data_IF_207527149278
#
_entry.id   IF_207527149278
#
_cell.length_a   1.000
_cell.length_b   1.000
_cell.length_c   1.000
_cell.angle_alpha   90.00
_cell.angle_beta   90.00
_cell.angle_gamma   90.00
#
_symmetry.space_group_name_H-M   'P 1'
#
loop_
_entity.id
_entity.type
_entity.pdbx_description
1 polymer ?
#
# COMPACT_ATOMS: atom_id res chain seq x y z
N UNK A 1 -18.33 15.21 -11.24
CA UNK A 1 -17.06 15.25 -10.68
C UNK A 1 -18.42 15.71 -8.93
N UNK A 2 -17.92 15.30 -8.27
CA UNK A 2 -18.43 14.58 -7.04
C UNK A 2 -18.65 16.21 -6.24
N UNK A 3 -19.69 16.45 -5.93
CA UNK A 3 -19.85 17.50 -4.63
C UNK A 3 -20.84 17.09 -3.87
N UNK A 4 -20.95 18.06 -2.85
CA UNK A 4 -21.80 17.81 -1.63
C UNK A 4 -23.12 17.51 -1.94
N UNK A 5 -23.84 18.00 -3.11
CA UNK A 5 -24.84 18.22 -3.91
C UNK A 5 -25.04 16.28 -4.31
N UNK A 6 -24.57 16.41 -5.25
CA UNK A 6 -24.37 14.62 -5.65
C UNK A 6 -24.70 13.78 -4.30
N UNK A 7 -23.93 13.71 -3.54
CA UNK A 7 -24.08 12.93 -2.62
C UNK A 7 -25.22 12.64 -1.69
N UNK A 8 -25.40 14.38 -1.32
CA UNK A 8 -27.38 14.16 -1.01
C UNK A 8 -28.26 13.67 -2.11
N UNK A 9 -28.33 13.65 -3.14
CA UNK A 9 -28.80 13.05 -4.13
C UNK A 9 -28.85 11.75 -4.10
N UNK A 10 -27.66 11.24 -4.14
CA UNK A 10 -27.80 9.92 -4.04
C UNK A 10 -28.04 9.26 -2.80
N UNK A 11 -27.70 9.52 -1.45
CA UNK A 11 -28.42 8.91 -0.66
C UNK A 11 -29.96 9.18 -0.57
N UNK A 12 -30.47 10.42 -0.93
CA UNK A 12 -32.14 10.48 -1.03
C UNK A 12 -32.94 9.46 -1.91
N UNK A 13 -31.88 9.19 -3.33
CA UNK A 13 -32.82 8.40 -4.04
C UNK A 13 -32.58 7.26 -3.89
N UNK A 14 -31.38 6.21 -3.06
CA UNK A 14 -31.38 5.40 -2.69
C UNK A 14 -32.02 4.78 -1.24
N UNK A 15 -32.71 5.65 -0.29
CA UNK A 15 -33.12 5.64 0.65
C UNK A 15 -34.32 5.80 0.52
N UNK A 16 -35.07 6.40 -0.86
CA UNK A 16 -36.06 6.52 -1.33
C UNK A 16 -36.69 4.79 -1.90
N UNK A 17 -35.76 4.54 -2.38
CA UNK A 17 -35.98 3.05 -3.43
C UNK A 17 -36.04 1.79 -2.32
N UNK A 18 -35.09 2.10 -1.25
CA UNK A 18 -34.63 0.91 -0.15
C UNK A 18 -36.41 1.15 0.71
N UNK A 19 -36.54 2.15 0.95
CA UNK A 19 -38.31 2.17 2.20
C UNK A 19 -39.01 2.48 1.52
N UNK A 20 -39.74 1.91 0.87
CA UNK A 20 -40.76 1.92 -0.24
C UNK A 20 -42.48 2.74 0.58
N UNK A 21 -42.17 2.85 1.62
CA UNK A 21 -43.64 3.06 2.79
C UNK A 21 -43.09 4.76 3.28
N UNK A 22 -42.29 5.45 2.64
CA UNK A 22 -41.82 6.78 2.79
C UNK A 22 -42.77 7.46 1.88
N UNK A 23 -43.45 8.24 2.28
CA UNK A 23 -44.50 9.02 1.54
C UNK A 23 -43.55 10.10 0.55
N UNK A 24 -42.39 11.23 1.35
CA UNK A 24 -41.58 11.49 0.94
C UNK A 24 -39.94 11.49 1.65
N UNK A 25 -38.99 11.50 0.55
CA UNK A 25 -37.82 11.37 1.03
C UNK A 25 -36.98 12.52 0.14
N UNK A 26 -36.48 13.72 0.34
CA UNK A 26 -36.13 14.75 -0.81
C UNK A 26 -34.77 14.95 0.68
N UNK A 27 -33.90 16.11 -0.30
CA UNK A 27 -32.95 16.91 0.40
C UNK A 27 -33.90 17.92 1.27
N UNK A 28 -33.00 18.23 1.99
CA UNK A 28 -33.47 19.63 3.24
C UNK A 28 -32.92 20.81 2.47
N UNK A 29 -32.86 21.61 1.71
CA UNK A 29 -32.31 23.14 1.59
C UNK A 29 -31.64 23.74 2.64
N UNK A 30 -30.86 24.12 3.18
CA UNK A 30 -30.49 25.34 4.16
C UNK A 30 -31.28 26.57 4.60
N UNK A 31 -31.62 27.25 5.64
CA UNK A 31 -32.50 28.48 5.91
C UNK A 31 -32.67 29.24 4.54
N UNK A 32 -33.83 29.19 4.21
CA UNK A 32 -34.53 30.36 3.39
C UNK A 32 -36.06 29.96 3.47
N UNK A 33 -37.15 29.70 4.33
CA UNK A 33 -38.37 31.02 4.02
C UNK A 33 -39.16 30.02 3.04
N UNK A 34 -39.05 28.54 2.20
CA UNK A 34 -40.22 28.62 1.30
C UNK A 34 -40.44 26.58 1.98
N UNK A 35 -40.03 26.50 2.79
CA UNK A 35 -40.83 24.94 3.47
C UNK A 35 -41.74 25.23 3.24
N UNK A 36 -43.24 24.51 2.61
CA UNK A 36 -44.30 24.92 2.92
C UNK A 36 -45.13 23.46 4.09
N UNK A 37 -44.91 24.13 5.16
CA UNK A 37 -45.19 23.25 6.31
C UNK A 37 -46.36 22.30 6.11
N UNK A 38 -47.58 22.87 5.90
CA UNK A 38 -48.49 21.83 5.36
C UNK A 38 -48.41 20.71 4.43
N UNK A 39 -47.45 20.97 3.24
CA UNK A 39 -47.34 20.29 2.37
C UNK A 39 -46.26 19.40 2.91
N UNK A 40 -45.25 19.31 3.60
CA UNK A 40 -44.58 18.47 4.39
C UNK A 40 -45.05 17.60 5.13
N UNK A 41 -46.08 18.12 5.83
CA UNK A 41 -46.67 17.87 7.14
C UNK A 41 -47.84 16.46 6.56
N UNK A 42 -48.06 16.62 5.46
CA UNK A 42 -49.27 15.84 4.78
C UNK A 42 -48.52 14.40 4.08
N UNK A 43 -47.22 14.83 3.54
CA UNK A 43 -46.37 13.81 3.85
C UNK A 43 -45.66 12.91 3.95
N UNK A 44 -46.23 12.76 5.37
CA UNK A 44 -45.14 11.16 6.42
C UNK A 44 -45.76 10.07 6.47
N UNK A 45 -44.88 8.93 6.47
CA UNK A 45 -43.70 9.57 7.02
C UNK A 45 -42.52 9.85 6.04
N UNK A 46 -41.70 11.02 6.20
CA UNK A 46 -40.80 11.72 5.43
C UNK A 46 -39.38 11.80 6.05
N UNK A 47 -38.62 11.76 5.03
CA UNK A 47 -37.26 11.68 5.54
C UNK A 47 -36.73 12.84 4.58
N UNK A 48 -36.07 13.25 5.70
CA UNK A 48 -35.31 14.76 5.08
C UNK A 48 -33.45 14.75 5.62
N UNK A 49 -32.76 14.95 4.01
CA UNK A 49 -31.11 14.55 4.10
C UNK A 49 -30.52 16.01 3.91
N UNK A 50 -29.63 16.12 4.91
CA UNK A 50 -28.84 17.52 5.16
C UNK A 50 -27.57 17.45 5.41
N UNK A 51 -26.47 18.02 4.74
CA UNK A 51 -24.90 17.70 4.97
C UNK A 51 -25.12 19.49 6.42
N UNK A 52 -25.08 19.31 7.40
CA UNK A 52 -24.89 20.27 8.26
C UNK A 52 -23.34 20.93 8.48
N UNK A 53 -22.00 20.75 8.37
CA UNK A 53 -21.14 20.65 8.61
C UNK A 53 -20.17 19.69 7.53
N UNK A 54 -19.03 20.46 7.30
CA UNK A 54 -17.68 20.03 6.96
C UNK A 54 -16.83 19.84 8.28
N UNK A 55 -16.16 19.07 8.15
CA UNK A 55 -14.71 18.42 9.01
C UNK A 55 -13.70 18.85 8.66
N UNK A 56 -12.90 17.36 8.66
CA UNK A 56 -10.98 17.96 8.02
C UNK A 56 -11.40 17.81 6.41
N UNK A 57 -10.76 18.59 6.21
CA UNK A 57 -10.08 18.26 4.78
C UNK A 57 -8.82 18.39 4.39
N UNK A 58 -8.58 17.18 4.11
CA UNK A 58 -6.85 16.97 3.95
C UNK A 58 -6.71 16.82 2.09
N UNK A 59 -5.73 17.56 1.76
CA UNK A 59 -5.13 17.79 0.17
C UNK A 59 -4.81 16.28 0.20
N UNK A 60 -4.89 15.61 -1.16
CA UNK A 60 -4.26 14.95 -2.07
C UNK A 60 -3.29 15.33 -2.81
N UNK A 61 -1.95 14.21 -3.20
CA UNK A 61 -1.09 14.53 -4.17
C UNK A 61 -2.09 14.77 -5.51
N UNK A 62 -3.03 14.14 -5.36
CA UNK A 62 -3.47 14.06 -7.10
C UNK A 62 -4.23 15.61 -7.23
N UNK A 63 -3.95 17.07 -6.29
CA UNK A 63 -4.48 18.40 -6.25
C UNK A 63 -6.56 18.08 -5.76
N UNK A 64 -6.76 17.06 -5.92
CA UNK A 64 -8.17 16.89 -5.00
C UNK A 64 -8.10 17.22 -3.73
N UNK A 65 -8.98 16.81 -2.90
CA UNK A 65 -9.12 17.00 -1.59
C UNK A 65 -10.51 16.04 -1.20
N UNK A 66 -9.98 15.30 -0.22
CA UNK A 66 -10.93 14.46 0.80
C UNK A 66 -11.79 15.23 2.04
N UNK A 67 -13.03 15.56 1.61
CA UNK A 67 -14.02 16.29 2.93
C UNK A 67 -14.67 15.41 3.61
N UNK A 68 -14.45 15.83 5.10
CA UNK A 68 -15.44 14.71 5.55
C UNK A 68 -16.56 15.53 5.92
N UNK A 69 -17.74 14.94 5.57
CA UNK A 69 -18.92 15.61 5.51
C UNK A 69 -19.99 15.30 6.62
N UNK A 70 -20.40 16.34 7.63
CA UNK A 70 -21.50 16.14 9.07
C UNK A 70 -22.78 16.03 8.20
N UNK A 71 -23.47 14.81 8.29
CA UNK A 71 -24.50 14.13 7.27
C UNK A 71 -25.51 14.18 8.47
N UNK A 72 -27.29 14.37 7.94
CA UNK A 72 -28.46 14.05 9.08
C UNK A 72 -29.34 13.66 8.10
N UNK A 73 -30.52 12.82 8.40
CA UNK A 73 -31.57 12.73 7.67
C UNK A 73 -32.66 12.58 9.02
N UNK A 74 -33.60 13.74 8.45
CA UNK A 74 -34.55 13.66 9.62
C UNK A 74 -35.42 12.61 9.20
N UNK A 75 -36.46 11.90 10.44
CA UNK A 75 -37.17 11.27 10.31
C UNK A 75 -38.61 11.63 10.68
N UNK A 76 -39.24 12.13 9.92
CA UNK A 76 -40.87 12.85 10.44
C UNK A 76 -41.93 11.70 10.31
N UNK A 77 -42.63 11.63 11.38
CA UNK A 77 -43.90 11.11 11.29
C UNK A 77 -44.86 12.44 11.86
N UNK A 78 -46.03 11.82 11.50
CA UNK A 78 -47.51 12.89 12.04
C UNK A 78 -48.87 11.61 11.98
N UNK A 79 -48.82 11.73 13.23
CA UNK A 79 -50.59 10.72 13.47
C UNK A 79 -50.76 11.19 14.20
N UNK A 80 -52.09 10.78 14.68
CA UNK A 80 -52.85 11.68 15.98
C UNK A 80 -52.93 10.29 17.23
N UNK A 81 -52.99 9.50 16.85
CA UNK A 81 -52.53 7.89 17.74
C UNK A 81 -51.14 8.01 18.18
N UNK A 82 -50.97 8.21 19.00
CA UNK A 82 -49.45 8.06 19.74
C UNK A 82 -48.83 6.78 19.29
N UNK A 83 -49.46 5.89 19.28
CA UNK A 83 -48.91 4.38 19.67
C UNK A 83 -48.91 4.20 18.91
N UNK A 84 -49.38 4.06 17.90
CA UNK A 84 -49.21 4.32 16.46
C UNK A 84 -48.06 4.62 15.59
N UNK A 85 -47.80 6.38 15.64
CA UNK A 85 -47.12 7.12 15.67
C UNK A 85 -45.25 6.76 15.80
N UNK A 86 -45.06 6.08 17.24
CA UNK A 86 -44.08 5.64 17.36
C UNK A 86 -43.70 4.40 17.08
N UNK A 87 -44.80 3.25 17.25
CA UNK A 87 -44.41 2.29 16.44
C UNK A 87 -43.65 2.38 15.02
N UNK A 88 -44.29 3.50 14.10
CA UNK A 88 -43.79 3.57 13.24
C UNK A 88 -42.66 4.45 13.08
N UNK A 89 -42.64 5.14 13.48
CA UNK A 89 -41.11 5.55 13.66
C UNK A 89 -39.98 5.14 14.56
N UNK A 90 -39.98 4.51 14.99
CA UNK A 90 -38.90 3.33 15.96
C UNK A 90 -39.10 2.05 14.80
N UNK A 91 -40.03 1.25 13.68
CA UNK A 91 -39.68 0.48 12.71
C UNK A 91 -38.62 1.28 11.39
N UNK A 92 -39.00 2.53 11.14
CA UNK A 92 -38.66 3.32 10.15
C UNK A 92 -36.79 3.48 10.67
N UNK A 93 -37.12 4.23 12.14
CA UNK A 93 -35.61 4.36 12.45
C UNK A 93 -34.35 3.51 12.37
N UNK A 94 -34.81 2.06 13.19
CA UNK A 94 -33.95 0.79 13.18
C UNK A 94 -34.08 0.25 11.34
N UNK A 95 -34.56 0.43 10.60
CA UNK A 95 -34.04 0.56 9.36
C UNK A 95 -33.26 1.12 8.71
N UNK A 96 -33.35 2.19 9.09
CA UNK A 96 -32.33 3.54 8.27
C UNK A 96 -31.20 3.13 9.33
N UNK A 97 -31.40 2.91 10.08
CA UNK A 97 -29.38 2.62 10.99
C UNK A 97 -28.89 1.59 10.34
N UNK A 98 -30.16 0.42 10.06
CA UNK A 98 -28.93 -0.78 9.55
C UNK A 98 -29.04 -0.50 8.25
N UNK A 99 -29.70 0.60 7.28
CA UNK A 99 -29.10 0.86 5.77
C UNK A 99 -28.03 1.41 5.40
N UNK A 100 -27.89 2.65 6.65
CA UNK A 100 -26.98 3.16 6.56
C UNK A 100 -25.81 3.12 7.27
N UNK A 101 -25.64 2.14 8.07
CA UNK A 101 -24.23 1.33 8.77
C UNK A 101 -23.97 0.29 7.86
N UNK A 102 -24.63 -0.01 6.30
CA UNK A 102 -24.54 -1.76 6.21
C UNK A 102 -22.63 -1.63 5.73
N UNK A 103 -21.80 -2.43 5.63
CA UNK A 103 -20.32 -2.30 5.40
C UNK A 103 -20.27 -1.77 4.19
N UNK A 104 -19.39 -0.83 3.97
CA UNK A 104 -19.21 -0.12 2.72
C UNK A 104 -20.18 0.78 2.41
N UNK A 105 -20.88 1.19 2.73
CA UNK A 105 -22.06 2.21 2.42
C UNK A 105 -21.83 3.41 1.77
N UNK A 106 -21.55 3.43 0.35
CA UNK A 106 -20.74 4.89 0.02
C UNK A 106 -21.51 5.67 -0.97
N UNK A 107 -23.35 5.10 -1.06
CA UNK A 107 -24.97 5.63 -1.93
C UNK A 107 -24.35 5.43 -3.83
N UNK A 108 -23.18 4.01 -4.09
CA UNK A 108 -23.28 4.32 -5.83
C UNK A 108 -22.03 5.23 -6.10
N UNK A 109 -21.57 5.95 -5.09
CA UNK A 109 -20.31 7.43 -5.51
C UNK A 109 -19.37 6.59 -4.93
N UNK A 110 -18.36 6.49 -6.24
CA UNK A 110 -17.12 5.80 -6.00
C UNK A 110 -16.12 7.31 -5.65
N UNK A 111 -16.71 8.39 -5.15
CA UNK A 111 -16.06 9.22 -4.69
C UNK A 111 -16.32 9.22 -3.05
N UNK A 112 -17.21 8.56 -2.74
CA UNK A 112 -17.80 8.47 -1.27
C UNK A 112 -16.90 7.00 -0.71
N UNK A 113 -16.50 7.34 0.25
CA UNK A 113 -16.22 6.40 1.16
C UNK A 113 -16.85 5.88 2.12
N UNK A 114 -16.72 4.52 2.77
CA UNK A 114 -17.80 4.56 3.86
C UNK A 114 -18.33 5.29 4.76
N UNK A 115 -19.77 5.63 5.54
CA UNK A 115 -20.69 6.18 6.36
C UNK A 115 -19.54 5.56 8.22
N UNK A 116 -19.49 6.46 8.92
CA UNK A 116 -18.79 6.74 9.99
C UNK A 116 -19.73 7.12 11.19
N UNK A 117 -19.59 6.92 12.03
CA UNK A 117 -19.74 7.76 13.58
C UNK A 117 -21.40 8.07 13.44
N UNK A 118 -22.34 6.72 12.98
CA UNK A 118 -24.15 6.59 12.92
C UNK A 118 -24.54 6.50 13.83
N UNK A 119 -25.42 7.52 14.52
CA UNK A 119 -26.34 8.42 15.81
C UNK A 119 -27.75 8.35 15.18
N UNK A 120 -28.44 8.47 16.45
CA UNK A 120 -29.84 8.94 16.38
C UNK A 120 -30.16 9.65 17.76
N UNK A 121 -30.85 10.47 17.46
CA UNK A 121 -31.64 11.23 18.61
C UNK A 121 -33.39 11.67 18.33
N UNK A 122 -34.06 11.88 19.43
CA UNK A 122 -35.23 12.40 19.10
C UNK A 122 -34.93 13.75 19.38
N UNK A 123 -35.47 14.24 18.47
CA UNK A 123 -35.05 16.49 18.69
C UNK A 123 -36.46 16.95 18.77
N UNK A 124 -37.87 15.86 19.06
CA UNK A 124 -38.96 16.21 19.04
C UNK A 124 -39.24 17.75 20.34
N UNK A 125 -38.15 17.27 21.43
CA UNK A 125 -37.71 17.79 22.63
C UNK A 125 -38.11 19.64 22.57
N UNK A 126 -37.74 20.27 21.01
CA UNK A 126 -36.94 21.52 21.05
C UNK A 126 -38.32 22.96 21.58
N UNK A 127 -39.38 22.48 22.05
CA UNK A 127 -40.25 23.34 22.79
C UNK A 127 -39.52 23.55 24.46
N UNK A 128 -38.79 22.78 24.88
CA UNK A 128 -38.62 22.67 26.87
C UNK A 128 -37.44 23.30 27.26
N UNK A 129 -37.03 23.84 26.47
CA UNK A 129 -35.81 24.62 26.49
C UNK A 129 -34.27 24.02 26.34
N UNK A 130 -34.75 23.51 25.16
CA UNK A 130 -33.54 22.06 25.20
C UNK A 130 -32.17 22.85 24.47
N UNK A 131 -30.91 23.17 25.32
CA UNK A 131 -29.87 23.33 25.27
C UNK A 131 -29.19 22.77 24.64
N UNK A 132 -28.65 23.48 23.15
CA UNK A 132 -28.04 23.02 22.24
C UNK A 132 -26.52 22.17 23.01
N UNK A 133 -26.11 21.05 22.52
CA UNK A 133 -24.63 20.86 22.78
C UNK A 133 -23.70 21.42 21.99
N UNK A 134 -22.91 22.43 22.72
CA UNK A 134 -21.91 23.62 22.30
C UNK A 134 -20.82 22.61 22.00
N UNK A 135 -20.34 21.43 22.51
CA UNK A 135 -19.64 20.57 21.96
C UNK A 135 -19.61 19.10 21.03
N UNK A 136 -21.11 19.02 20.78
CA UNK A 136 -21.08 17.95 19.35
C UNK A 136 -21.90 18.73 18.98
N UNK A 137 -21.38 18.23 16.93
CA UNK A 137 -22.44 18.55 16.28
C UNK A 137 -23.37 18.01 15.98
N UNK A 138 -23.45 16.85 16.68
CA UNK A 138 -25.14 15.88 16.33
C UNK A 138 -26.12 16.36 16.75
N UNK A 139 -26.06 17.26 18.08
CA UNK A 139 -26.89 18.08 18.59
C UNK A 139 -26.94 19.52 18.71
N UNK A 140 -26.14 20.16 17.50
CA UNK A 140 -25.29 21.24 17.59
C UNK A 140 -26.63 22.07 17.32
N UNK A 141 -26.40 23.46 16.69
CA UNK A 141 -26.78 24.61 16.57
C UNK A 141 -27.85 24.49 15.17
N UNK A 142 -26.33 24.07 14.03
CA UNK A 142 -27.03 23.17 13.43
C UNK A 142 -27.82 22.80 12.81
N UNK A 143 -27.86 21.18 13.25
CA UNK A 143 -28.77 20.26 13.22
C UNK A 143 -30.40 20.61 14.14
N UNK A 144 -30.44 21.53 14.96
CA UNK A 144 -31.40 21.81 15.92
C UNK A 144 -32.31 23.06 15.37
N UNK A 145 -31.52 24.22 14.22
CA UNK A 145 -32.46 25.78 13.41
C UNK A 145 -32.94 24.41 12.27
N UNK A 146 -32.20 23.25 11.98
CA UNK A 146 -33.28 22.51 10.78
C UNK A 146 -34.13 21.87 11.53
N UNK A 147 -33.92 21.09 12.12
CA UNK A 147 -34.86 20.43 12.96
C UNK A 147 -36.34 21.20 13.13
N UNK A 148 -36.13 22.80 13.20
CA UNK A 148 -37.29 23.61 13.91
C UNK A 148 -37.86 24.07 12.75
N UNK A 149 -36.87 24.09 11.91
CA UNK A 149 -37.93 24.25 10.63
C UNK A 149 -38.80 23.40 10.11
N UNK A 150 -38.71 21.62 9.94
CA UNK A 150 -39.25 20.69 10.13
C UNK A 150 -40.72 20.65 11.16
N UNK A 151 -40.42 21.35 12.31
CA UNK A 151 -41.63 21.01 13.46
C UNK A 151 -42.79 22.71 13.59
N UNK A 152 -41.94 23.88 12.81
CA UNK A 152 -43.02 24.86 12.95
C UNK A 152 -42.47 25.73 14.03
N UNK A 153 -41.30 26.26 13.87
CA UNK A 153 -40.79 27.34 14.78
C UNK A 153 -41.51 27.65 16.11
N UNK A 154 -42.91 28.32 15.85
CA UNK A 154 -43.42 29.22 17.02
C UNK A 154 -44.95 28.72 17.08
N UNK A 155 -45.53 27.91 17.00
CA UNK A 155 -46.82 26.61 17.00
C UNK A 155 -46.09 25.56 16.38
N UNK A 156 -45.89 24.93 17.86
CA UNK A 156 -45.77 22.90 17.73
C UNK A 156 -46.95 22.42 17.41
N UNK A 157 -46.77 21.79 16.38
CA UNK A 157 -47.80 20.36 15.95
C UNK A 157 -48.06 19.57 17.31
N UNK A 158 -49.35 19.72 17.34
CA UNK A 158 -49.84 18.33 18.42
C UNK A 158 -49.60 17.03 17.71
N UNK A 159 -48.93 16.09 17.82
CA UNK A 159 -48.94 14.66 17.55
C UNK A 159 -48.11 14.45 16.13
N UNK A 160 -46.48 14.72 16.54
CA UNK A 160 -45.32 14.81 15.92
C UNK A 160 -44.31 13.76 16.35
N UNK A 161 -43.65 12.79 15.77
CA UNK A 161 -42.68 12.43 16.41
C UNK A 161 -41.40 12.70 15.05
N UNK A 162 -40.39 13.08 15.60
CA UNK A 162 -39.18 13.87 14.95
C UNK A 162 -37.82 13.35 15.64
N UNK A 163 -37.14 12.53 14.72
CA UNK A 163 -36.03 11.96 14.79
C UNK A 163 -34.67 11.97 14.02
N UNK A 164 -33.62 12.64 14.46
CA UNK A 164 -32.47 12.86 13.75
C UNK A 164 -31.17 12.03 13.61
N UNK A 165 -30.78 11.41 12.65
CA UNK A 165 -29.98 10.03 12.38
C UNK A 165 -28.91 11.04 11.49
N UNK A 166 -27.98 11.03 12.56
CA UNK A 166 -26.46 11.16 11.91
C UNK A 166 -25.10 10.82 11.77
N UNK A 167 -24.56 11.00 10.71
CA UNK A 167 -23.05 10.26 10.54
C UNK A 167 -22.25 11.18 9.90
N UNK A 168 -21.03 10.80 9.76
CA UNK A 168 -19.94 11.48 9.04
C UNK A 168 -19.29 10.47 7.62
N UNK A 169 -19.35 11.07 6.66
CA UNK A 169 -18.61 10.91 5.01
C UNK A 169 -17.93 11.32 4.98
N UNK A 170 -16.70 10.81 4.42
CA UNK A 170 -15.71 11.29 3.77
C UNK A 170 -16.41 11.19 2.27
N UNK A 171 -15.81 12.64 1.51
CA UNK A 171 -16.14 12.45 -0.41
C UNK A 171 -14.83 13.11 -0.64
N UNK A 172 -14.48 12.36 -1.69
CA UNK A 172 -13.21 13.28 -2.86
C UNK A 172 -13.88 14.13 -3.51
N UNK A 173 -13.60 14.99 -3.68
CA UNK A 173 -13.99 16.48 -4.10
C UNK A 173 -12.63 17.14 -4.90
N UNK A 174 -12.92 17.80 -5.71
CA UNK A 174 -12.47 18.03 -7.20
C UNK A 174 -12.13 17.64 -8.19
N UNK A 175 -10.96 18.30 -9.05
CA UNK A 175 -10.41 17.98 -10.25
C UNK A 175 -8.58 16.74 -10.10
N UNK A 176 -8.90 15.88 -10.97
CA UNK A 176 -7.38 15.35 -10.66
C UNK A 176 -6.98 16.59 -11.44
N UNK A 177 -6.30 16.45 -11.11
CA UNK A 177 -5.16 17.62 -11.72
C UNK A 177 -4.15 16.73 -12.57
N UNK A 178 -3.85 15.24 -12.25
CA UNK A 178 -3.20 14.84 -13.10
C UNK A 178 -4.37 13.86 -14.62
N UNK A 179 -5.76 14.26 -14.34
CA UNK A 179 -6.58 14.05 -15.52
C UNK A 179 -6.58 15.09 -16.36
N UNK A 180 -7.05 16.49 -15.92
CA UNK A 180 -6.99 17.30 -16.78
C UNK A 180 -5.98 17.86 -17.69
N UNK A 181 -5.34 17.20 -18.32
CA UNK A 181 -4.38 17.44 -19.20
C UNK A 181 -4.12 16.89 -20.25
N UNK A 182 -5.21 15.64 -20.87
CA UNK A 182 -5.06 14.99 -21.77
C UNK A 182 -6.49 14.39 -22.87
N UNK A 183 -7.05 15.49 -22.54
CA UNK A 183 -8.91 14.87 -23.43
C UNK A 183 -9.41 15.97 -24.07
N UNK A 184 -8.53 17.14 -24.81
CA UNK A 184 -8.78 17.83 -25.84
C UNK A 184 -8.60 17.44 -26.94
N UNK A 185 -7.48 16.41 -27.37
CA UNK A 185 -7.48 16.21 -28.93
C UNK A 185 -8.13 15.07 -29.16
N UNK A 186 -8.57 14.25 -28.07
CA UNK A 186 -9.43 13.25 -28.64
C UNK A 186 -10.67 13.14 -29.39
N UNK A 187 -11.60 14.09 -29.09
CA UNK A 187 -12.94 14.65 -29.28
C UNK A 187 -13.26 14.34 -31.03
N UNK A 188 -11.80 15.04 -31.71
CA UNK A 188 -11.91 14.81 -33.28
C UNK A 188 -11.80 12.97 -33.76
N UNK A 189 -11.52 12.36 -32.98
CA UNK A 189 -11.49 10.91 -33.02
C UNK A 189 -12.59 10.27 -32.82
N UNK A 190 -13.39 10.74 -31.77
CA UNK A 190 -14.74 9.65 -31.12
C UNK A 190 -15.84 9.53 -31.88
N UNK A 191 -15.95 10.57 -33.10
CA UNK A 191 -17.06 10.48 -33.89
C UNK A 191 -17.15 9.00 -35.17
N UNK A 192 -16.22 8.60 -34.74
CA UNK A 192 -15.66 7.01 -35.99
C UNK A 192 -16.30 5.63 -34.82
N UNK A 193 -15.99 5.86 -33.41
CA UNK A 193 -16.04 4.45 -32.99
C UNK A 193 -16.93 3.88 -31.99
N UNK A 194 -18.43 4.44 -32.69
CA UNK A 194 -19.59 4.16 -32.01
C UNK A 194 -19.47 2.37 -31.92
N UNK A 195 -18.90 1.73 -31.17
CA UNK A 195 -19.26 0.15 -31.27
C UNK A 195 -18.35 -0.21 -29.48
N UNK A 196 -19.60 -0.37 -28.75
CA UNK A 196 -18.91 -0.97 -27.56
C UNK A 196 -18.05 -1.86 -27.16
N UNK A 197 -17.90 -2.74 -25.77
CA UNK A 197 -17.27 -3.12 -25.45
C UNK A 197 -16.88 -2.59 -23.66
N UNK A 198 -17.60 -2.95 -22.49
CA UNK A 198 -17.64 -2.84 -21.22
C UNK A 198 -15.96 -2.98 -20.81
N UNK A 199 -15.87 -1.65 -19.77
CA UNK A 199 -14.16 -1.82 -19.46
C UNK A 199 -14.75 -2.04 -17.52
N UNK A 200 -14.67 -3.25 -17.11
CA UNK A 200 -14.31 -3.55 -16.19
C UNK A 200 -13.31 -3.76 -15.14
N UNK A 201 -13.45 -2.75 -13.84
CA UNK A 201 -12.51 -2.29 -13.05
C UNK A 201 -11.50 -3.78 -12.79
N UNK A 202 -10.32 -3.65 -12.76
CA UNK A 202 -9.26 -4.60 -12.60
C UNK A 202 -9.07 -4.81 -11.22
N UNK A 203 -9.41 -6.02 -10.40
CA UNK A 203 -9.45 -6.40 -9.14
C UNK A 203 -8.38 -7.58 -8.45
N UNK A 204 -7.78 -7.88 -9.91
CA UNK A 204 -6.62 -9.51 -9.92
C UNK A 204 -5.46 -8.90 -9.42
N UNK A 205 -4.65 -9.31 -8.46
CA UNK A 205 -3.49 -9.68 -8.21
C UNK A 205 -2.55 -10.70 -8.60
N UNK A 206 -1.34 -10.94 -8.96
CA UNK A 206 -0.43 -12.28 -9.06
C UNK A 206 -0.69 -12.85 -7.76
N UNK A 207 -0.80 -14.13 -7.29
CA UNK A 207 -1.39 -14.61 -6.76
C UNK A 207 -0.05 -15.23 -5.89
N UNK A 208 1.43 -15.15 -6.36
CA UNK A 208 2.63 -15.00 -5.48
C UNK A 208 3.63 -15.16 -6.72
N UNK A 209 5.11 -14.97 -5.63
CA UNK A 209 6.05 -14.69 -6.51
C UNK A 209 7.34 -15.74 -5.48
N UNK A 210 8.32 -16.66 -6.63
CA UNK A 210 9.08 -17.43 -6.07
C UNK A 210 10.79 -16.71 -6.80
N UNK A 211 11.49 -16.75 -6.27
CA UNK A 211 13.06 -16.53 -6.48
C UNK A 211 13.80 -16.72 -5.73
N UNK A 212 15.30 -17.33 -6.43
CA UNK A 212 15.96 -18.01 -5.63
C UNK A 212 17.13 -17.55 -6.33
N UNK A 213 18.36 -16.54 -5.82
CA UNK A 213 19.70 -15.92 -5.75
C UNK A 213 20.67 -17.52 -6.21
N UNK A 214 20.66 -16.96 -7.17
CA UNK A 214 22.44 -18.29 -7.61
C UNK A 214 23.37 -17.57 -8.14
N UNK A 215 23.40 -15.68 -7.87
CA UNK A 215 24.38 -15.35 -7.94
C UNK A 215 24.93 -14.99 -6.60
N UNK A 216 26.01 -15.26 -6.86
CA UNK A 216 27.19 -15.15 -5.22
C UNK A 216 27.80 -14.00 -4.81
N UNK A 217 28.37 -13.55 -6.07
CA UNK A 217 28.12 -11.20 -5.95
C UNK A 217 27.40 -10.95 -5.03
N UNK A 218 28.35 -10.29 -3.83
CA UNK A 218 27.47 -9.22 -2.73
C UNK A 218 27.17 -8.45 -3.47
N UNK A 219 25.51 -7.85 -3.17
CA UNK A 219 24.91 -6.73 -3.83
C UNK A 219 24.46 -7.21 -5.51
N UNK A 220 24.29 -8.53 -5.71
CA UNK A 220 23.83 -8.73 -7.29
C UNK A 220 22.93 -10.19 -6.66
N UNK A 221 22.32 -9.96 -8.23
CA UNK A 221 21.28 -11.39 -7.99
C UNK A 221 21.64 -12.02 -9.45
N UNK A 222 21.22 -13.52 -9.62
CA UNK A 222 20.68 -13.72 -10.68
C UNK A 222 19.71 -15.13 -11.10
N UNK A 223 19.54 -15.69 -11.38
CA UNK A 223 18.06 -16.96 -11.93
C UNK A 223 16.78 -16.38 -12.05
N UNK A 224 16.03 -17.12 -11.90
CA UNK A 224 14.76 -17.11 -12.54
C UNK A 224 13.81 -16.75 -11.57
N UNK A 225 12.85 -15.83 -10.67
CA UNK A 225 11.88 -15.41 -10.56
C UNK A 225 10.23 -16.27 -11.45
N UNK A 226 9.69 -16.42 -11.25
CA UNK A 226 8.67 -17.03 -11.49
C UNK A 226 6.97 -16.47 -10.78
N UNK A 227 6.29 -15.79 -11.52
CA UNK A 227 5.17 -15.58 -10.95
C UNK A 227 4.19 -16.05 -10.91
N UNK A 228 3.48 -16.67 -10.26
CA UNK A 228 2.11 -17.01 -10.20
C UNK A 228 0.82 -16.26 -10.51
N UNK A 229 -0.16 -17.13 -11.43
CA UNK A 229 -0.80 -15.97 -12.32
C UNK A 229 -1.94 -15.51 -11.65
N UNK A 230 -2.41 -14.35 -11.76
CA UNK A 230 -3.70 -14.01 -11.08
C UNK A 230 -4.65 -14.96 -11.59
N UNK A 231 -5.67 -15.18 -10.26
CA UNK A 231 -7.24 -15.92 -10.20
C UNK A 231 -7.69 -15.60 -11.72
N UNK A 232 -7.85 -14.35 -11.59
CA UNK A 232 -8.87 -13.91 -12.94
C UNK A 232 -7.92 -13.29 -13.92
N UNK A 233 -7.89 -13.31 -15.11
CA UNK A 233 -6.79 -12.79 -15.66
C UNK A 233 -7.45 -11.53 -16.96
N UNK A 234 -8.87 -11.98 -17.10
CA UNK A 234 -9.47 -11.70 -18.03
C UNK A 234 -9.52 -10.25 -18.69
N UNK A 235 -9.21 -9.41 -17.85
CA UNK A 235 -8.81 -7.54 -18.27
C UNK A 235 -7.32 -7.68 -17.94
N UNK A 236 -6.76 -8.54 -17.38
CA UNK A 236 -5.32 -7.89 -17.60
C UNK A 236 -4.73 -8.57 -18.91
N UNK A 237 -3.50 -7.54 -18.90
CA UNK A 237 -2.28 -7.54 -20.52
C UNK A 237 -1.61 -8.08 -19.91
N UNK A 238 -0.97 -7.42 -18.79
CA UNK A 238 0.77 -7.66 -18.41
C UNK A 238 0.95 -7.58 -16.93
N UNK A 239 2.28 -8.22 -16.32
CA UNK A 239 2.93 -8.00 -15.30
C UNK A 239 4.27 -7.28 -15.20
N UNK A 240 3.92 -6.01 -14.50
CA UNK A 240 4.61 -5.26 -14.23
C UNK A 240 6.06 -5.04 -12.94
N UNK A 241 7.27 -5.58 -13.07
CA UNK A 241 8.28 -6.16 -12.50
C UNK A 241 8.90 -4.96 -11.82
N UNK A 242 9.18 -5.07 -10.49
CA UNK A 242 9.73 -3.79 -10.19
C UNK A 242 10.93 -3.99 -8.95
N UNK A 243 11.80 -3.24 -8.76
CA UNK A 243 12.42 -3.09 -7.71
C UNK A 243 11.83 -2.58 -6.62
N UNK A 244 11.53 -2.86 -5.05
CA UNK A 244 10.76 -2.76 -4.13
C UNK A 244 11.78 -1.84 -2.97
N UNK A 245 11.64 -0.69 -2.04
CA UNK A 245 12.21 -0.53 -1.18
C UNK A 245 11.40 -1.18 0.41
N UNK A 246 10.18 -1.77 0.59
CA UNK A 246 9.46 -2.00 1.40
C UNK A 246 8.47 -3.02 0.64
N UNK A 247 7.51 -3.13 1.48
CA UNK A 247 6.35 -4.28 0.94
C UNK A 247 5.69 -3.35 0.44
N UNK A 248 5.02 -3.28 -1.25
CA UNK A 248 4.24 -2.73 -2.06
C UNK A 248 4.43 -1.21 -2.08
N UNK A 249 5.74 -1.30 -1.87
CA UNK A 249 6.41 0.42 -2.18
C UNK A 249 7.56 -0.17 -3.36
N UNK A 250 7.53 0.92 -4.63
CA UNK A 250 8.53 0.82 -5.34
C UNK A 250 10.02 1.77 -4.90
N UNK A 251 10.47 1.63 -5.21
CA UNK A 251 12.29 2.15 -5.44
C UNK A 251 12.01 3.11 -6.35
N UNK A 252 12.19 4.29 -5.46
CA UNK A 252 12.07 5.37 -6.52
C UNK A 252 13.23 5.94 -7.26
N UNK A 253 12.75 6.56 -8.40
CA UNK A 253 14.16 6.77 -9.42
C UNK A 253 13.89 5.52 -10.21
N UNK A 254 13.73 4.21 -10.46
CA UNK A 254 13.83 3.00 -10.69
C UNK A 254 12.48 2.60 -11.76
N UNK A 255 12.54 2.58 -12.97
CA UNK A 255 12.23 2.05 -14.14
C UNK A 255 10.94 0.40 -13.95
N UNK A 256 10.33 0.38 -14.43
CA UNK A 256 10.34 -1.40 -14.21
C UNK A 256 10.90 -2.21 -14.96
N UNK A 257 11.97 -2.96 -14.31
CA UNK A 257 12.93 -4.46 -14.76
C UNK A 257 12.42 -4.96 -15.77
N UNK A 258 10.62 -5.10 -16.22
CA UNK A 258 10.06 -5.92 -16.97
C UNK A 258 9.20 -5.56 -17.07
N UNK A 259 8.09 -5.63 -18.53
CA UNK A 259 6.54 -5.76 -18.49
C UNK A 259 6.42 -7.17 -19.22
N UNK A 260 5.68 -7.74 -18.75
CA UNK A 260 5.48 -9.35 -19.18
C UNK A 260 3.86 -9.57 -19.77
N UNK A 261 4.05 -9.40 -20.88
CA UNK A 261 2.49 -9.94 -21.48
C UNK A 261 1.88 -11.50 -20.59
N UNK A 262 0.93 -11.26 -20.17
CA UNK A 262 -0.14 -12.44 -19.85
C UNK A 262 -0.35 -13.45 -20.60
N UNK A 263 0.14 -14.43 -19.85
CA UNK A 263 -0.29 -16.17 -20.73
C UNK A 263 -1.15 -17.06 -20.42
N UNK A 264 -1.92 -16.94 -19.65
CA UNK A 264 -3.02 -17.64 -18.95
C UNK A 264 -2.30 -18.56 -18.17
N UNK A 265 -0.66 -18.77 -17.43
CA UNK A 265 -0.64 -19.68 -17.30
C UNK A 265 0.62 -18.75 -16.62
N UNK A 266 1.70 -19.49 -15.37
CA UNK A 266 2.50 -18.76 -14.61
C UNK A 266 3.55 -18.23 -15.75
N UNK A 267 4.01 -17.11 -15.03
CA UNK A 267 5.72 -16.37 -16.18
C UNK A 267 6.37 -16.35 -15.32
N UNK A 268 7.86 -16.04 -16.45
CA UNK A 268 8.60 -16.41 -15.44
C UNK A 268 9.82 -14.60 -16.33
N UNK A 269 10.65 -14.19 -15.23
CA UNK A 269 11.43 -13.45 -15.73
C UNK A 269 13.08 -13.70 -15.57
N UNK A 270 13.85 -14.00 -16.06
CA UNK A 270 15.50 -14.45 -15.78
C UNK A 270 16.36 -12.97 -15.43
N UNK A 271 16.55 -12.96 -14.38
CA UNK A 271 17.92 -12.05 -14.20
C UNK A 271 18.84 -12.55 -14.54
N UNK A 272 19.94 -11.75 -15.35
CA UNK A 272 21.38 -12.14 -16.08
C UNK A 272 21.84 -12.32 -14.60
N UNK A 273 23.31 -13.19 -15.10
CA UNK A 273 24.52 -13.22 -14.01
C UNK A 273 24.88 -11.20 -13.70
N UNK A 274 25.30 -11.24 -12.62
CA UNK A 274 26.30 -10.08 -12.30
C UNK A 274 24.63 -8.96 -12.01
N UNK A 275 23.53 -9.47 -12.14
CA UNK A 275 22.84 -7.98 -12.08
C UNK A 275 22.74 -7.37 -10.67
N UNK A 276 23.33 -6.10 -10.72
CA UNK A 276 23.47 -5.53 -9.91
C UNK A 276 21.45 -4.90 -8.86
N UNK A 277 21.95 -5.06 -7.37
CA UNK A 277 20.66 -4.97 -6.47
C UNK A 277 20.82 -3.47 -6.73
N UNK A 278 20.02 -2.38 -7.18
CA UNK A 278 19.66 -0.86 -6.92
C UNK A 278 19.96 -0.84 -5.69
N UNK A 279 20.60 0.67 -5.04
CA UNK A 279 21.00 0.59 -3.55
C UNK A 279 19.98 1.02 -3.13
N UNK A 280 19.08 0.22 -1.48
CA UNK A 280 17.87 0.45 -1.32
C UNK A 280 16.97 0.06 -1.90
N UNK A 281 16.74 -1.19 -2.67
CA UNK A 281 16.22 -2.38 -3.11
C UNK A 281 16.20 -3.16 -1.71
N UNK A 282 14.83 -4.17 -1.53
CA UNK A 282 14.73 -5.06 -0.33
C UNK A 282 13.70 -5.83 -0.93
N UNK A 283 13.29 -5.51 -1.83
CA UNK A 283 11.83 -6.50 -2.30
C UNK A 283 11.85 -6.31 -4.02
N UNK A 284 11.66 -7.70 -4.56
CA UNK A 284 11.15 -7.49 -5.82
C UNK A 284 9.69 -7.62 -5.52
N UNK A 285 8.90 -6.84 -6.59
CA UNK A 285 7.52 -6.47 -6.44
C UNK A 285 6.83 -6.58 -8.10
N UNK A 286 5.94 -7.34 -8.13
CA UNK A 286 4.78 -7.29 -9.46
C UNK A 286 3.09 -6.91 -9.14
N UNK A 287 3.02 -6.02 -10.11
CA UNK A 287 1.71 -5.54 -10.08
C UNK A 287 1.15 -5.65 -11.54
N UNK A 288 -0.12 -5.87 -11.64
CA UNK A 288 -1.36 -6.36 -12.95
C UNK A 288 -1.46 -5.03 -13.33
N UNK A 289 -1.53 -5.56 -14.87
CA UNK A 289 -1.57 -4.43 -15.51
C UNK A 289 -2.94 -5.18 -16.45
N UNK A 290 -3.54 -3.43 -17.12
CA UNK A 290 -4.96 -3.78 -18.28
C UNK A 290 -4.74 -2.68 -19.44
N UNK A 291 -3.90 -2.88 -20.39
CA UNK A 291 -3.30 -2.04 -21.46
C UNK A 291 -2.73 -1.27 -20.55
N UNK A 292 -2.47 -0.02 -20.33
CA UNK A 292 -1.24 1.11 -19.96
C UNK A 292 -2.07 1.39 -18.43
N UNK A 293 -3.20 0.80 -17.42
CA UNK A 293 -3.10 0.84 -16.32
C UNK A 293 -2.54 -0.17 -15.74
N UNK A 294 -2.09 0.19 -14.11
CA UNK A 294 -1.20 -0.94 -13.72
C UNK A 294 -2.25 -0.65 -12.08
N UNK A 295 -2.42 -2.20 -11.63
CA UNK A 295 -2.92 -1.68 -10.00
C UNK A 295 -2.37 -1.14 -9.19
N UNK A 296 -3.23 -1.04 -8.03
CA UNK A 296 -2.41 0.08 -6.82
C UNK A 296 -1.38 -1.18 -5.91
N UNK A 297 -2.70 -2.01 -6.04
CA UNK A 297 -1.58 -3.46 -5.05
C UNK A 297 -1.07 -4.28 -6.02
N UNK A 298 -0.26 -4.79 -5.45
CA UNK A 298 1.09 -5.95 -6.49
C UNK A 298 1.07 -6.69 -5.09
N UNK A 299 1.82 -7.73 -5.55
CA UNK A 299 2.87 -8.78 -4.51
C UNK A 299 3.98 -8.44 -4.31
N UNK A 300 4.75 -8.87 -3.30
CA UNK A 300 6.37 -8.66 -2.79
C UNK A 300 6.64 -9.55 -2.01
N UNK A 301 7.96 -9.73 -3.12
CA UNK A 301 9.10 -10.50 -2.45
C UNK A 301 10.30 -9.84 -1.73
N UNK A 302 10.88 -10.39 -0.63
CA UNK A 302 11.90 -9.86 0.06
C UNK A 302 12.56 -10.60 -0.73
N UNK A 303 14.04 -9.60 -1.45
CA UNK A 303 15.26 -10.29 -2.08
C UNK A 303 16.42 -10.75 -0.71
N UNK A 304 17.11 -11.98 -0.95
CA UNK A 304 17.35 -12.38 -0.44
C UNK A 304 18.90 -12.90 -1.06
N UNK A 305 20.11 -11.98 -1.43
CA UNK A 305 21.37 -11.67 -1.71
C UNK A 305 22.29 -12.99 -1.06
N UNK A 306 22.34 -14.11 -1.79
CA UNK A 306 23.12 -15.27 -1.33
C UNK A 306 24.51 -15.08 -1.46
N UNK A 307 25.31 -14.64 -0.35
CA UNK A 307 26.77 -13.96 -0.80
C UNK A 307 27.32 -15.57 0.07
N UNK A 308 29.12 -15.56 -0.70
CA UNK A 308 29.52 -16.99 0.40
C UNK A 308 30.20 -16.66 1.59
N UNK A 309 29.81 -17.72 2.33
CA UNK A 309 30.62 -17.46 4.12
C UNK A 309 32.05 -16.79 4.26
N UNK A 310 32.29 -16.18 4.95
CA UNK A 310 33.77 -15.79 5.28
C UNK A 310 34.45 -17.27 5.97
N UNK A 311 35.92 -17.51 5.66
CA UNK A 311 36.90 -18.15 6.05
C UNK A 311 36.42 -18.13 7.75
N UNK A 312 36.41 -18.86 8.87
CA UNK A 312 36.20 -18.60 10.04
C UNK A 312 37.09 -17.99 10.92
N UNK A 313 38.38 -18.23 10.18
CA UNK A 313 39.93 -17.43 10.60
C UNK A 313 41.07 -18.38 10.10
N UNK A 314 42.11 -17.99 10.53
CA UNK A 314 43.64 -18.16 9.80
C UNK A 314 44.32 -17.88 10.88
N UNK A 315 45.28 -19.02 11.11
CA UNK A 315 46.53 -19.14 11.74
C UNK A 315 47.95 -19.48 11.17
N UNK A 316 48.94 -18.46 11.61
CA UNK A 316 50.22 -19.28 10.96
C UNK A 316 51.25 -19.01 12.13
N UNK A 317 52.18 -19.55 12.21
CA UNK A 317 53.23 -19.66 12.88
C UNK A 317 54.44 -19.94 12.00
N UNK A 318 55.51 -18.58 12.18
CA UNK A 318 56.64 -18.92 11.57
C UNK A 318 57.78 -19.32 11.74
N UNK A 319 58.27 -20.34 11.39
CA UNK A 319 59.53 -21.28 11.35
C UNK A 319 60.47 -20.81 11.03
N UNK A 320 60.74 -19.60 10.00
CA UNK A 320 61.98 -19.18 9.50
C UNK A 320 62.39 -18.40 10.93
N UNK A 321 64.26 -18.05 10.86
CA UNK A 321 64.21 -16.97 11.93
C UNK A 321 64.70 -15.85 11.19
N UNK A 322 65.24 -16.05 9.52
CA UNK A 322 65.38 -14.78 8.93
C UNK A 322 64.81 -13.96 8.36
N UNK A 323 64.94 -12.20 9.01
CA UNK A 323 64.34 -11.66 8.48
C UNK A 323 63.88 -11.25 6.61
N UNK A 324 62.52 -11.12 6.96
CA UNK A 324 61.89 -10.98 5.24
C UNK A 324 61.47 -11.83 4.52
N UNK A 325 61.71 -13.34 5.78
CA UNK A 325 61.60 -14.79 5.50
C UNK A 325 60.52 -15.62 5.86
N UNK A 326 59.35 -16.73 5.48
CA UNK A 326 58.46 -16.72 6.72
C UNK A 326 58.54 -18.42 5.81
N UNK A 327 58.58 -19.56 6.82
CA UNK A 327 57.87 -20.96 7.01
C UNK A 327 57.17 -21.43 7.80
N UNK A 328 56.43 -22.43 7.01
CA UNK A 328 55.55 -23.44 8.28
C UNK A 328 54.39 -23.36 7.46
N UNK A 329 53.52 -23.80 8.11
CA UNK A 329 52.28 -24.24 7.50
C UNK A 329 50.85 -23.42 8.05
N UNK A 330 50.31 -22.93 7.37
CA UNK A 330 48.92 -21.64 7.35
C UNK A 330 47.82 -22.36 7.21
N UNK A 331 47.24 -22.43 8.73
CA UNK A 331 45.55 -23.39 8.63
C UNK A 331 44.85 -22.24 8.63
N UNK A 332 43.99 -22.24 7.58
CA UNK A 332 42.54 -21.69 7.03
C UNK A 332 41.67 -22.16 8.09
N UNK A 333 40.67 -21.93 8.95
CA UNK A 333 39.43 -22.53 9.53
C UNK A 333 38.37 -22.37 8.57
N UNK A 334 37.54 -23.53 8.30
CA UNK A 334 36.33 -23.60 7.05
C UNK A 334 35.74 -22.27 8.00
N UNK A 335 34.80 -22.12 6.83
CA UNK A 335 33.89 -20.93 7.07
C UNK A 335 32.72 -22.19 7.50
N UNK A 336 31.79 -21.29 8.36
CA UNK A 336 30.49 -21.65 8.88
C UNK A 336 29.70 -22.95 8.09
N UNK A 337 29.28 -22.15 6.95
CA UNK A 337 28.67 -22.41 5.87
C UNK A 337 29.74 -22.36 4.47
N UNK A 338 29.45 -23.43 3.90
CA UNK A 338 30.30 -23.51 2.65
C UNK A 338 29.22 -23.61 1.45
N UNK A 339 28.67 -23.83 1.41
CA UNK A 339 27.53 -24.10 0.49
C UNK A 339 27.72 -23.73 -0.75
N UNK A 340 28.05 -22.40 -0.81
CA UNK A 340 28.50 -21.13 -1.45
C UNK A 340 29.89 -21.22 -1.87
N UNK A 341 31.16 -21.88 -1.44
CA UNK A 341 32.19 -21.65 -1.46
C UNK A 341 32.94 -22.45 -2.42
N UNK A 342 33.63 -22.25 -3.23
CA UNK A 342 34.56 -23.50 -4.19
C UNK A 342 36.04 -23.82 -3.42
N UNK A 343 36.54 -22.07 -2.95
CA UNK A 343 37.61 -22.64 -3.13
C UNK A 343 38.22 -21.05 -1.77
N UNK A 344 39.22 -21.38 -0.84
CA UNK A 344 39.79 -20.66 -0.22
C UNK A 344 41.24 -20.12 -1.33
N UNK A 345 40.86 -18.90 -1.13
CA UNK A 345 42.27 -18.14 -2.36
C UNK A 345 43.15 -17.34 -0.85
N UNK A 346 44.08 -17.56 -1.24
CA UNK A 346 45.26 -17.00 -0.43
C UNK A 346 46.29 -15.90 -1.39
N UNK A 347 46.34 -14.62 -0.45
CA UNK A 347 47.05 -13.54 -0.99
C UNK A 347 48.38 -13.13 -0.20
N UNK A 348 49.15 -12.36 -0.65
CA UNK A 348 49.90 -10.76 -0.17
C UNK A 348 48.92 -9.80 0.44
N UNK A 349 48.86 -8.97 1.26
CA UNK A 349 48.17 -8.16 1.75
C UNK A 349 49.24 -6.64 1.72
N UNK A 350 48.97 -5.57 1.42
CA UNK A 350 49.56 -3.83 1.96
C UNK A 350 48.95 -3.92 3.04
N UNK A 351 47.82 -4.43 3.49
CA UNK A 351 47.48 -4.21 5.02
C UNK A 351 46.30 -5.22 5.38
N UNK A 352 45.58 -5.13 6.01
CA UNK A 352 44.65 -6.36 6.53
C UNK A 352 43.51 -6.44 6.08
N UNK A 353 43.45 -6.13 4.53
CA UNK A 353 41.96 -5.76 3.55
C UNK A 353 42.23 -5.68 2.36
N UNK A 354 43.76 -5.08 1.92
CA UNK A 354 44.04 -4.85 0.48
C UNK A 354 45.42 -5.66 0.00
N UNK A 355 44.94 -6.26 -0.97
CA UNK A 355 45.60 -7.31 -1.79
C UNK A 355 46.94 -6.20 -2.05
N UNK A 356 48.14 -6.71 -2.09
CA UNK A 356 49.52 -6.49 -2.23
C UNK A 356 49.66 -6.47 -3.78
N UNK A 357 49.65 -5.04 -4.35
CA UNK A 357 49.46 -4.87 -6.05
C UNK A 357 50.81 -5.40 -6.53
N UNK A 358 50.56 -6.26 -7.61
CA UNK A 358 51.87 -7.15 -8.53
C UNK A 358 52.16 -8.33 -8.27
N UNK A 359 51.68 -9.06 -7.28
CA UNK A 359 51.83 -10.14 -6.76
C UNK A 359 50.48 -11.15 -7.27
N UNK A 360 51.03 -12.16 -7.52
CA UNK A 360 49.86 -13.62 -7.86
C UNK A 360 49.16 -14.02 -6.23
N UNK A 361 48.33 -14.25 -6.70
CA UNK A 361 47.40 -15.41 -5.58
C UNK A 361 48.41 -16.53 -5.25
N UNK A 362 48.80 -16.71 -4.10
CA UNK A 362 49.93 -17.80 -3.42
C UNK A 362 49.13 -19.11 -3.47
N UNK A 363 48.11 -19.13 -3.12
CA UNK A 363 47.24 -20.75 -3.31
C UNK A 363 45.68 -20.48 -3.45
N UNK A 364 45.39 -21.32 -4.22
CA UNK A 364 43.78 -21.39 -4.39
C UNK A 364 43.61 -22.96 -3.90
N UNK A 365 43.01 -23.36 -2.64
CA UNK A 365 42.87 -24.39 -2.02
C UNK A 365 41.21 -25.13 -2.02
N UNK A 366 40.50 -25.83 -2.72
CA UNK A 366 39.67 -26.49 -2.67
C UNK A 366 39.25 -26.84 -1.16
N UNK A 367 37.82 -26.75 -1.22
CA UNK A 367 37.13 -26.98 0.17
C UNK A 367 36.72 -28.11 0.40
N UNK A 368 37.16 -28.22 1.30
CA UNK A 368 37.23 -30.54 2.06
C UNK A 368 36.08 -30.61 3.14
N UNK A 369 35.10 -29.60 3.28
CA UNK A 369 34.46 -29.56 4.51
C UNK A 369 35.50 -29.62 5.84
N UNK A 370 36.47 -29.40 5.71
CA UNK A 370 37.11 -29.28 6.83
C UNK A 370 38.37 -27.74 6.65
N UNK A 371 39.02 -27.78 7.58
CA UNK A 371 40.26 -26.76 8.02
C UNK A 371 41.25 -26.91 7.12
N UNK A 372 41.86 -25.97 5.83
CA UNK A 372 42.46 -26.23 4.82
C UNK A 372 43.69 -25.60 5.11
N UNK A 373 45.02 -26.03 4.89
CA UNK A 373 46.12 -25.74 4.70
C UNK A 373 47.20 -25.34 3.42
N UNK A 374 48.11 -24.30 3.93
CA UNK A 374 49.20 -24.08 3.03
C UNK A 374 50.50 -24.35 3.17
N UNK A 375 51.36 -25.11 2.92
CA UNK A 375 53.15 -24.82 3.28
C UNK A 375 53.81 -23.74 2.74
N UNK A 376 54.17 -23.12 3.14
CA UNK A 376 55.23 -22.35 2.84
C UNK A 376 56.58 -22.54 2.97
N UNK A 377 57.41 -23.07 1.73
CA UNK A 377 58.92 -23.48 1.78
C UNK A 377 59.86 -22.51 3.04
N UNK A 378 60.65 -23.40 3.61
CA UNK A 378 61.94 -22.38 3.68
C UNK A 378 62.26 -21.20 3.09
N UNK A 379 62.91 -20.17 3.62
CA UNK A 379 63.33 -18.98 3.05
C UNK A 379 62.23 -18.37 1.76
N UNK A 380 61.50 -18.38 2.27
CA UNK A 380 59.97 -18.18 1.44
C UNK A 380 59.96 -16.71 1.39
N UNK A 381 60.52 -15.79 0.66
CA UNK A 381 61.04 -14.35 0.76
C UNK A 381 59.72 -13.68 0.75
N UNK A 382 59.18 -12.51 1.89
CA UNK A 382 57.93 -11.57 1.99
C UNK A 382 58.31 -10.49 1.11
N UNK A 383 57.38 -10.34 0.45
CA UNK A 383 57.30 -9.24 -0.67
C UNK A 383 57.35 -7.57 -0.64
N UNK A 384 57.65 -6.87 -0.66
CA UNK A 384 58.08 -5.75 -0.45
C UNK A 384 57.11 -4.94 -0.44
N UNK A 385 56.54 -4.40 0.88
CA UNK A 385 55.24 -3.85 1.23
C UNK A 385 54.06 -4.81 1.51
N UNK A 386 54.28 -6.09 1.81
CA UNK A 386 53.31 -6.87 2.32
C UNK A 386 53.56 -6.81 3.69
N UNK A 387 52.54 -6.80 4.54
CA UNK A 387 52.00 -6.92 6.11
C UNK A 387 51.21 -7.71 6.31
N UNK A 388 50.33 -8.01 5.29
CA UNK A 388 49.39 -9.30 5.84
C UNK A 388 49.31 -10.28 4.96
N UNK A 389 48.69 -11.68 5.37
CA UNK A 389 48.29 -12.52 4.59
C UNK A 389 46.75 -12.44 4.37
N UNK A 390 45.76 -12.77 3.43
CA UNK A 390 44.99 -12.48 3.55
C UNK A 390 44.12 -13.88 2.69
N UNK A 391 43.20 -14.03 3.15
CA UNK A 391 42.18 -15.15 2.64
C UNK A 391 40.91 -14.78 2.21
N UNK A 392 40.27 -14.90 1.34
CA UNK A 392 39.15 -14.64 0.62
C UNK A 392 38.26 -16.11 0.03
N UNK A 393 37.03 -15.96 -0.18
CA UNK A 393 36.39 -17.41 -0.35
C UNK A 393 36.08 -16.89 -2.02
N UNK A 394 36.32 -17.70 -2.38
CA UNK A 394 35.56 -18.01 -4.13
C UNK A 394 34.41 -19.17 -4.08
N UNK A 395 33.68 -18.56 -5.08
CA UNK A 395 32.96 -19.34 -5.77
C UNK A 395 32.93 -19.72 -7.17
N UNK A 396 32.83 -20.96 -7.62
CA UNK A 396 32.57 -21.43 -9.15
C UNK A 396 33.71 -19.88 -10.10
N UNK A 397 34.74 -19.78 -9.49
CA UNK A 397 35.29 -18.75 -10.45
C UNK A 397 35.20 -16.83 -9.92
N UNK A 398 34.18 -16.93 -8.86
CA UNK A 398 34.22 -15.46 -8.55
C UNK A 398 34.70 -15.54 -7.63
N UNK A 399 35.58 -14.56 -7.06
CA UNK A 399 36.09 -14.19 -5.66
C UNK A 399 35.39 -13.12 -4.70
N UNK A 400 34.93 -13.44 -3.70
CA UNK A 400 34.44 -12.20 -2.61
C UNK A 400 35.63 -11.06 -2.17
N UNK A 401 34.74 -9.88 -2.50
CA UNK A 401 35.64 -8.54 -1.94
C UNK A 401 36.82 -8.06 -0.28
N UNK A 402 35.23 -9.33 0.36
CA UNK A 402 35.54 -9.01 1.86
C UNK A 402 36.51 -10.76 2.22
N UNK A 403 37.44 -10.62 2.93
CA UNK A 403 38.24 -11.55 3.40
C UNK A 403 38.52 -11.63 4.95
N UNK A 404 39.44 -12.39 5.59
CA UNK A 404 39.91 -12.67 6.69
C UNK A 404 41.37 -12.11 6.35
N UNK A 405 42.33 -11.97 7.10
CA UNK A 405 43.64 -11.66 7.29
C UNK A 405 44.45 -12.05 9.01
N UNK A 406 45.87 -12.22 8.35
CA UNK A 406 46.89 -12.76 9.64
C UNK A 406 47.97 -11.76 9.48
N UNK A 407 47.62 -10.88 10.40
CA UNK A 407 48.97 -9.81 10.30
C UNK A 407 50.60 -10.49 10.70
N UNK A 408 51.40 -10.42 9.81
CA UNK A 408 52.66 -11.16 9.41
C UNK A 408 53.69 -10.31 10.16
N UNK A 409 53.57 -8.94 10.74
CA UNK A 409 54.46 -8.11 10.98
C UNK A 409 54.70 -8.44 12.80
N UNK A 410 53.45 -9.02 13.00
CA UNK A 410 53.45 -9.71 14.53
C UNK A 410 54.13 -10.80 14.86
N UNK A 411 55.10 -11.49 13.49
CA UNK A 411 55.97 -13.02 13.32
C UNK A 411 57.34 -12.17 14.49
#
# INVERSE_FOLDING_TARGET
>A
MSNTNALINAVVSQLKAKFTTLKTCVALPGYLESTDLSSVHANTPGVFVAAVGTGDIVPIETGQRDITLQMVAYLLVINNNSIQREHVAQTLLSGLLDYISMNGQHWGLATAYPTTGIESADVHGLTKKFEPHVKDWRLGTAVLARAADLYGSTNPISNLALWAITWEQMLRVGIDEFDSGGLQVLHSLQSRVKGEAAHTALTTVAAGLRFTDIDTDKGQIAGTLAINKAEDETHLTHYNLYWGSAPGEKLQGQAAIATLAKTGADITHTFAADTAIPTGAKYLLVYTQNNSIEEKAGVSLPINDVVPGLAAGITFTDLDTDNNQISGTLTINKAVDETHITRYNLYWGSDSTTKLSGQTIIASIAKIGADVTHTFAADTVIPTGATHLLVTTENSGKEDVVGINFDIQSL
#
